data_IF_317884148927
#
_entry.id   IF_317884148927
#
_cell.length_a   1.000
_cell.length_b   1.000
_cell.length_c   1.000
_cell.angle_alpha   90.00
_cell.angle_beta   90.00
_cell.angle_gamma   90.00
#
_symmetry.space_group_name_H-M   'P 1'
#
loop_
_entity.id
_entity.type
_entity.pdbx_description
1 polymer ?
#
# COMPACT_ATOMS: atom_id res chain seq x y z
N UNK A 1 -18.59 10.27 12.64
CA UNK A 1 -17.55 10.39 12.60
C UNK A 1 -16.44 8.98 12.91
N UNK A 2 -16.32 8.75 12.16
CA UNK A 2 -15.14 7.46 12.13
C UNK A 2 -14.13 7.64 12.55
N UNK A 3 -13.69 7.21 13.47
CA UNK A 3 -12.52 7.59 14.26
C UNK A 3 -11.02 7.15 13.11
N UNK A 4 -9.99 7.77 12.44
CA UNK A 4 -8.99 7.87 12.07
C UNK A 4 -8.31 6.34 12.05
N UNK A 5 -8.20 5.65 13.45
CA UNK A 5 -7.47 4.41 13.69
C UNK A 5 -8.31 3.61 12.88
N UNK A 6 -9.79 3.69 13.48
CA UNK A 6 -10.46 2.36 12.23
C UNK A 6 -10.93 3.03 10.64
N UNK A 7 -10.60 4.27 10.08
CA UNK A 7 -10.47 4.39 8.95
C UNK A 7 -9.26 3.67 8.30
N UNK A 8 -7.98 3.81 8.82
CA UNK A 8 -6.83 3.15 8.63
C UNK A 8 -6.92 1.82 8.55
N UNK A 9 -7.60 1.44 9.92
CA UNK A 9 -7.48 -0.32 9.93
C UNK A 9 -8.17 -0.85 8.30
N UNK A 10 -9.29 -0.57 8.20
CA UNK A 10 -10.60 -0.72 7.32
C UNK A 10 -9.82 -0.63 5.57
N UNK A 11 -9.14 0.54 5.33
CA UNK A 11 -8.23 0.85 4.03
C UNK A 11 -7.03 -0.22 4.00
N UNK A 12 -6.26 -0.53 5.08
CA UNK A 12 -4.98 -1.73 5.68
C UNK A 12 -5.77 -3.26 5.01
N UNK A 13 -6.74 -3.10 5.69
CA UNK A 13 -7.54 -4.71 5.24
C UNK A 13 -7.88 -4.64 3.98
N UNK A 14 -8.55 -3.62 3.15
CA UNK A 14 -8.78 -3.80 1.76
C UNK A 14 -7.65 -3.90 0.78
N UNK A 15 -6.56 -3.15 1.56
CA UNK A 15 -5.04 -3.40 0.74
C UNK A 15 -4.26 -4.84 0.54
N UNK A 16 -4.76 -5.32 1.82
CA UNK A 16 -3.93 -7.00 1.98
C UNK A 16 -5.21 -7.87 1.29
N UNK A 17 -6.49 -7.28 1.15
CA UNK A 17 -7.40 -7.90 0.36
C UNK A 17 -7.34 -8.28 -0.49
N UNK A 18 -7.20 -7.49 -1.51
CA UNK A 18 -6.60 -6.81 -3.00
C UNK A 18 -5.73 -7.08 -3.50
N UNK A 19 -4.67 -6.72 -2.45
CA UNK A 19 -3.05 -7.73 -2.79
C UNK A 19 -3.00 -9.29 -3.05
N UNK A 20 -3.57 -9.78 -1.93
CA UNK A 20 -4.01 -11.94 -1.17
C UNK A 20 -5.35 -12.28 -2.54
N UNK A 21 -5.50 -11.25 -3.35
CA UNK A 21 -6.76 -11.78 -4.56
C UNK A 21 -5.47 -11.70 -5.44
N UNK A 22 -4.98 -10.54 -5.92
CA UNK A 22 -4.04 -10.32 -7.14
C UNK A 22 -3.11 -11.55 -6.85
N UNK A 23 -2.72 -12.35 -5.63
CA UNK A 23 -1.38 -13.25 -5.60
C UNK A 23 -2.18 -14.52 -6.56
N UNK A 24 -3.94 -15.27 -5.45
CA UNK A 24 -4.34 -15.77 -6.20
C UNK A 24 -4.96 -16.46 -7.09
N UNK A 25 -5.14 -14.99 -7.97
CA UNK A 25 -5.21 -15.11 -9.60
C UNK A 25 -4.29 -14.95 -10.49
N UNK A 26 -3.06 -15.37 -9.82
CA UNK A 26 -1.83 -15.64 -10.72
C UNK A 26 -1.53 -17.37 -10.84
N UNK A 27 -0.96 -17.34 -11.80
CA UNK A 27 -0.79 -18.69 -11.66
C UNK A 27 0.92 -19.09 -10.96
N UNK A 28 -0.14 -20.14 -10.24
CA UNK A 28 0.90 -20.86 -8.79
C UNK A 28 0.99 -19.81 -7.94
N UNK A 29 -0.04 -18.87 -7.89
CA UNK A 29 0.36 -17.58 -6.50
C UNK A 29 1.07 -17.04 -6.41
N UNK A 30 1.78 -16.63 -6.91
CA UNK A 30 3.27 -15.99 -7.08
C UNK A 30 3.02 -14.68 -7.00
N UNK A 31 3.47 -13.92 -5.85
CA UNK A 31 3.24 -12.66 -4.67
C UNK A 31 4.29 -11.51 -5.47
N UNK A 32 5.25 -12.26 -6.17
CA UNK A 32 6.67 -11.16 -6.57
C UNK A 32 6.46 -10.95 -7.98
N UNK A 33 6.37 -9.64 -8.82
CA UNK A 33 5.87 -9.86 -10.04
C UNK A 33 7.71 -9.01 -10.39
N UNK A 34 7.47 -9.43 -11.50
CA UNK A 34 9.08 -8.86 -12.59
C UNK A 34 8.39 -7.76 -13.91
N UNK A 35 8.94 -6.98 -14.46
CA UNK A 35 8.77 -6.70 -15.56
C UNK A 35 9.56 -6.84 -16.67
N UNK A 36 9.02 -6.83 -17.88
CA UNK A 36 10.61 -7.32 -19.29
C UNK A 36 10.17 -6.79 -20.63
N UNK A 37 10.99 -6.25 -21.16
CA UNK A 37 10.86 -5.34 -22.22
C UNK A 37 10.42 -6.59 -23.52
N UNK A 38 9.87 -6.06 -24.16
CA UNK A 38 8.98 -6.58 -25.76
C UNK A 38 9.86 -7.17 -26.35
N UNK A 39 11.36 -7.07 -26.35
CA UNK A 39 11.87 -7.87 -26.73
C UNK A 39 12.46 -6.91 -28.61
N UNK A 40 12.18 -5.84 -28.70
CA UNK A 40 12.14 -4.86 -29.91
C UNK A 40 13.20 -4.49 -30.11
N UNK A 41 14.38 -4.24 -28.30
CA UNK A 41 15.12 -3.90 -28.35
C UNK A 41 14.97 -2.35 -27.87
N UNK A 42 14.33 -1.79 -28.17
CA UNK A 42 13.96 -0.41 -28.23
C UNK A 42 13.35 0.11 -26.60
N UNK A 43 13.30 -0.73 -25.95
CA UNK A 43 12.88 -0.33 -24.29
C UNK A 43 11.64 0.56 -24.13
N UNK A 44 10.81 0.18 -25.07
CA UNK A 44 9.74 1.07 -24.82
C UNK A 44 8.46 0.71 -24.66
N UNK A 45 7.95 -0.42 -24.75
CA UNK A 45 7.25 -1.34 -24.30
C UNK A 45 7.69 -2.41 -23.72
N UNK A 46 6.95 -3.11 -22.78
CA UNK A 46 7.04 -3.91 -22.05
C UNK A 46 5.87 -4.79 -21.19
N UNK A 47 6.00 -5.94 -20.65
CA UNK A 47 5.27 -6.58 -19.64
C UNK A 47 5.04 -6.40 -18.21
N UNK A 48 4.61 -6.60 -17.66
CA UNK A 48 4.34 -7.49 -16.19
C UNK A 48 4.07 -8.34 -16.57
N UNK A 49 5.30 -10.09 -15.14
CA UNK A 49 4.75 -11.11 -15.40
C UNK A 49 4.99 -12.01 -14.09
N UNK A 50 4.31 -12.94 -13.49
CA UNK A 50 4.40 -13.80 -12.18
C UNK A 50 4.77 -14.93 -12.69
N UNK A 51 5.95 -15.28 -12.07
CA UNK A 51 6.08 -17.01 -12.27
C UNK A 51 6.32 -17.11 -14.35
N UNK A 52 7.15 -16.43 -15.20
CA UNK A 52 6.79 -16.26 -16.54
C UNK A 52 5.86 -16.65 -17.01
N UNK A 53 4.79 -15.69 -16.37
CA UNK A 53 3.05 -15.80 -16.67
C UNK A 53 2.85 -14.28 -17.27
N UNK A 54 2.60 -13.56 -18.00
CA UNK A 54 2.29 -12.73 -18.25
C UNK A 54 0.80 -12.21 -17.77
N UNK A 55 0.81 -11.30 -16.53
CA UNK A 55 -0.56 -10.39 -15.61
C UNK A 55 -0.67 -9.12 -16.68
N UNK A 56 0.19 -8.28 -17.23
CA UNK A 56 -0.37 -7.14 -17.92
C UNK A 56 0.56 -6.87 -18.98
N UNK A 57 0.15 -6.62 -20.25
CA UNK A 57 0.22 -6.70 -21.49
C UNK A 57 0.51 -8.18 -22.18
N UNK A 58 0.24 -8.52 -23.07
CA UNK A 58 1.00 -9.60 -24.02
C UNK A 58 0.23 -9.69 -25.30
N UNK A 59 0.42 -10.43 -26.36
CA UNK A 59 0.06 -10.78 -27.55
C UNK A 59 -0.27 -9.70 -28.22
N UNK A 60 0.38 -8.18 -28.41
CA UNK A 60 0.29 -7.18 -29.00
C UNK A 60 -0.40 -6.01 -28.33
N UNK A 61 -0.84 -6.00 -26.85
CA UNK A 61 -1.58 -5.36 -25.80
C UNK A 61 -0.44 -4.93 -25.00
N UNK A 62 0.94 -4.86 -24.90
CA UNK A 62 2.20 -4.23 -25.19
C UNK A 62 1.91 -3.08 -24.18
N UNK A 63 2.42 -3.04 -22.47
CA UNK A 63 2.18 -1.61 -21.87
C UNK A 63 3.18 -0.73 -22.01
N UNK A 64 3.13 0.92 -21.84
CA UNK A 64 4.81 1.09 -21.72
C UNK A 64 5.48 0.70 -20.86
N UNK A 65 7.51 0.30 -21.18
CA UNK A 65 7.70 -0.46 -20.27
C UNK A 65 7.63 0.44 -18.90
N UNK A 66 8.06 1.93 -18.40
CA UNK A 66 7.65 2.23 -17.42
C UNK A 66 6.91 2.19 -16.49
N UNK A 67 5.16 1.68 -17.09
CA UNK A 67 4.05 1.43 -16.39
C UNK A 67 4.57 -0.63 -16.13
N UNK A 68 5.27 -0.70 -16.82
CA UNK A 68 5.55 -2.04 -16.68
C UNK A 68 6.02 -2.57 -15.35
N UNK A 69 7.20 -1.49 -15.53
CA UNK A 69 7.87 -1.14 -13.81
C UNK A 69 7.29 -0.85 -13.09
N UNK A 70 6.74 0.22 -12.99
CA UNK A 70 5.50 0.26 -11.77
C UNK A 70 5.05 -0.48 -11.57
N UNK A 71 4.00 -0.93 -12.18
CA UNK A 71 3.12 -2.58 -12.12
C UNK A 71 4.03 -3.45 -10.70
N UNK A 72 5.17 -3.86 -11.29
CA UNK A 72 6.25 -4.79 -10.96
C UNK A 72 6.57 -4.36 -9.43
N UNK A 73 6.86 -3.08 -9.46
CA UNK A 73 7.63 -2.21 -8.06
C UNK A 73 6.33 -2.33 -6.95
N UNK A 74 5.20 -2.24 -7.80
CA UNK A 74 3.82 -2.54 -6.56
C UNK A 74 3.61 -3.92 -6.53
N UNK A 75 4.18 -4.65 -6.33
CA UNK A 75 3.94 -6.08 -6.38
C UNK A 75 3.34 -6.46 -5.32
N UNK A 76 2.04 -7.39 -5.13
CA UNK A 76 1.42 -7.65 -3.80
C UNK A 76 2.42 -8.30 -2.49
N UNK A 77 3.49 -9.08 -2.78
CA UNK A 77 4.17 -9.36 -1.71
C UNK A 77 4.89 -7.73 -0.76
N UNK A 78 5.01 -6.80 -2.00
CA UNK A 78 5.66 -5.11 -1.13
C UNK A 78 3.89 -5.11 -0.49
N UNK A 79 2.99 -4.74 -1.13
CA UNK A 79 1.71 -4.08 -0.60
C UNK A 79 1.78 -5.16 0.61
N UNK A 80 1.78 -6.25 1.09
CA UNK A 80 1.66 -7.09 2.10
C UNK A 80 2.80 -6.90 3.57
N UNK A 81 3.81 -6.21 2.96
CA UNK A 81 4.80 -6.03 3.86
C UNK A 81 4.36 -4.82 4.29
N UNK A 82 3.73 -3.70 3.29
CA UNK A 82 3.45 -2.24 3.63
C UNK A 82 2.52 -2.32 4.77
N UNK A 83 1.29 -3.52 4.26
CA UNK A 83 0.19 -3.53 5.48
C UNK A 83 0.65 -3.83 6.83
N UNK A 84 1.45 -4.70 6.50
CA UNK A 84 2.28 -5.07 8.32
C UNK A 84 2.73 -4.03 8.87
N UNK A 85 3.36 -3.30 8.05
CA UNK A 85 4.64 -2.32 8.77
C UNK A 85 3.53 -1.23 9.38
N UNK A 86 2.22 -0.79 8.10
CA UNK A 86 1.21 0.35 9.05
C UNK A 86 1.07 0.07 10.21
N UNK A 87 0.46 -1.66 10.28
CA UNK A 87 -0.22 -2.23 11.37
C UNK A 87 0.39 -1.62 12.05
N UNK A 88 1.64 -2.62 12.33
CA UNK A 88 2.64 -2.28 13.70
C UNK A 88 2.65 -0.78 14.18
N UNK A 89 2.53 0.13 13.61
CA UNK A 89 2.46 1.77 13.69
C UNK A 89 1.71 2.00 14.88
N UNK A 90 0.35 1.79 13.64
CA UNK A 90 -0.94 2.05 14.33
C UNK A 90 -0.95 1.64 15.27
N UNK A 91 -1.03 -0.16 16.17
CA UNK A 91 -0.54 -0.74 17.08
C UNK A 91 0.19 -0.25 18.27
N UNK A 92 1.30 0.34 17.83
CA UNK A 92 2.48 0.89 18.70
C UNK A 92 1.54 1.80 19.38
N UNK A 93 1.31 2.73 19.12
CA UNK A 93 0.26 3.49 19.60
C UNK A 93 -1.07 2.99 20.34
N UNK A 94 -1.41 2.08 20.85
CA UNK A 94 -2.41 1.38 21.62
C UNK A 94 -2.16 1.17 22.73
N UNK A 95 -0.50 1.16 23.40
CA UNK A 95 0.02 0.66 24.61
C UNK A 95 0.17 2.19 25.05
N UNK A 96 -1.45 2.18 26.42
CA UNK A 96 -1.41 4.04 27.06
C UNK A 96 0.19 4.22 27.66
N UNK A 97 0.30 5.84 27.32
CA UNK A 97 0.87 6.45 27.68
C UNK A 97 1.40 6.70 29.82
N UNK A 98 0.80 5.63 30.16
CA UNK A 98 0.54 5.09 31.63
C UNK A 98 1.48 5.47 32.26
N UNK A 99 2.79 5.16 32.23
CA UNK A 99 4.15 5.88 32.95
C UNK A 99 4.40 7.22 32.60
N UNK A 100 4.00 8.40 31.48
CA UNK A 100 4.38 9.41 31.42
C UNK A 100 3.69 10.50 32.52
N UNK A 101 4.17 11.29 32.79
CA UNK A 101 4.13 12.48 33.03
C UNK A 101 3.15 13.68 32.27
N UNK A 102 2.50 14.00 33.03
CA UNK A 102 0.95 15.16 31.96
C UNK A 102 1.74 15.74 30.90
N UNK A 103 2.50 16.42 30.59
CA UNK A 103 3.36 17.23 29.57
C UNK A 103 3.96 16.25 28.50
N UNK A 104 4.56 15.10 28.99
CA UNK A 104 4.86 13.74 28.32
C UNK A 104 3.40 13.16 27.66
N UNK A 105 2.80 12.98 27.95
CA UNK A 105 1.61 12.15 27.53
C UNK A 105 0.59 13.47 26.48
N UNK A 106 0.96 14.72 26.26
CA UNK A 106 0.30 15.64 25.86
C UNK A 106 1.48 15.87 24.63
N UNK A 107 2.41 15.85 24.72
CA UNK A 107 3.59 15.63 23.61
C UNK A 107 3.26 14.66 22.47
N UNK A 108 2.93 13.15 23.46
CA UNK A 108 2.64 11.72 22.24
C UNK A 108 1.60 11.66 21.75
N UNK A 109 0.62 12.68 22.28
CA UNK A 109 -0.94 12.43 21.63
C UNK A 109 -0.89 13.27 20.33
N UNK A 110 -0.06 14.28 20.36
CA UNK A 110 -0.07 15.59 19.47
C UNK A 110 0.66 14.53 18.45
N UNK A 111 2.54 13.96 19.00
CA UNK A 111 2.79 12.82 17.60
C UNK A 111 1.95 11.89 17.08
N UNK A 112 1.10 11.00 18.24
CA UNK A 112 0.15 10.22 17.17
C UNK A 112 -0.95 10.76 16.55
N UNK A 113 -1.14 12.06 16.50
CA UNK A 113 -2.33 12.37 15.43
C UNK A 113 -1.71 12.74 14.39
N UNK A 114 -0.18 13.52 14.11
CA UNK A 114 0.67 13.27 13.08
C UNK A 114 0.86 12.15 12.38
N UNK A 115 1.52 11.15 13.22
CA UNK A 115 1.78 9.70 12.70
C UNK A 115 0.43 9.34 11.77
N UNK A 116 -0.92 9.45 12.38
CA UNK A 116 -2.17 9.02 11.96
C UNK A 116 -2.17 9.52 10.72
N UNK A 117 -2.56 10.91 10.76
CA UNK A 117 -2.34 11.93 9.39
C UNK A 117 -1.85 11.63 8.89
N UNK A 118 -0.88 11.15 8.50
CA UNK A 118 0.10 10.90 7.67
C UNK A 118 0.24 9.57 7.22
N UNK A 119 -0.75 8.87 7.52
CA UNK A 119 -0.66 7.45 7.19
C UNK A 119 -2.05 7.73 6.56
N UNK A 120 -2.89 8.28 6.52
CA UNK A 120 -4.34 8.30 6.24
C UNK A 120 -3.90 9.19 5.13
N UNK A 121 -3.42 10.37 4.85
CA UNK A 121 -3.27 10.84 3.72
C UNK A 121 -2.71 10.43 2.60
N UNK A 122 -2.61 8.66 2.42
CA UNK A 122 -2.31 7.89 0.81
C UNK A 122 -3.83 7.65 0.60
N UNK A 123 -5.25 8.05 1.32
CA UNK A 123 -6.45 7.62 0.63
C UNK A 123 -7.10 8.52 0.73
N UNK A 124 -6.32 10.22 0.49
CA UNK A 124 -6.99 11.00 0.85
C UNK A 124 -8.23 11.49 -0.26
N UNK A 125 -7.99 10.85 -1.31
CA UNK A 125 -8.79 10.32 -2.80
C UNK A 125 -10.32 9.38 -2.52
N UNK A 126 -10.32 8.44 -1.28
CA UNK A 126 -10.88 7.75 -0.57
C UNK A 126 -12.23 8.37 -0.44
N UNK A 127 -13.71 7.65 -0.82
CA UNK A 127 -14.95 8.95 -0.55
C UNK A 127 -14.90 9.04 1.26
N UNK A 128 -14.45 8.30 1.77
CA UNK A 128 -15.10 8.07 3.46
C UNK A 128 -13.50 8.96 3.69
N UNK A 129 -12.83 9.48 3.13
CA UNK A 129 -11.60 10.22 3.90
C UNK A 129 -12.71 11.76 4.47
N UNK A 130 -11.95 11.86 5.61
CA UNK A 130 -12.41 13.22 6.03
C UNK A 130 -11.49 14.05 5.70
N UNK A 131 -12.18 15.35 5.48
CA UNK A 131 -10.69 16.44 4.84
C UNK A 131 -10.42 17.04 6.19
N UNK A 132 -10.54 16.97 7.17
CA UNK A 132 -9.86 17.23 8.74
C UNK A 132 -8.93 16.34 9.22
N UNK A 133 -8.89 15.41 8.23
CA UNK A 133 -6.96 14.79 8.56
C UNK A 133 -6.33 14.72 7.34
N UNK A 134 -6.67 16.20 6.56
CA UNK A 134 -5.63 16.20 5.74
C UNK A 134 -4.59 17.29 6.58
N UNK A 135 -3.43 16.87 6.21
CA UNK A 135 -2.06 17.59 6.86
C UNK A 135 -1.61 19.04 5.98
N UNK A 136 -2.08 19.48 7.38
CA UNK A 136 -1.85 21.55 6.96
C UNK A 136 -0.48 21.53 6.66
#
# INVERSE_FOLDING_TARGET
MSDIVEFLRARLDEDEQTATAAVAATFGGCPTWTSKDDGTGRQTHGYAMADHTAICGHDGDDVLLPVADHIARHDPARVLREVEAKRRVINGWSDPFGNLNAEQADAARVEKARVLHSLAAVYSDHPEYQQEWAIS
#
